data_IF_558196094126
#
_entry.id   IF_558196094126
#
_cell.length_a   1.000
_cell.length_b   1.000
_cell.length_c   1.000
_cell.angle_alpha   90.00
_cell.angle_beta   90.00
_cell.angle_gamma   90.00
#
_symmetry.space_group_name_H-M   'P 1'
#
loop_
_entity.id
_entity.type
_entity.pdbx_description
1 polymer ?
#
# COMPACT_ATOMS: atom_id res chain seq x y z
N UNK A 1 29.62 -10.32 -37.54
CA UNK A 1 28.67 -10.87 -37.30
C UNK A 1 28.28 -11.26 -35.50
N UNK A 2 29.24 -12.12 -34.82
CA UNK A 2 29.33 -12.95 -33.68
C UNK A 2 29.18 -11.77 -32.41
N UNK A 3 29.57 -10.28 -32.45
CA UNK A 3 29.04 -9.75 -31.39
C UNK A 3 28.21 -8.84 -31.92
N UNK A 4 27.53 -8.57 -33.19
CA UNK A 4 26.28 -8.54 -33.33
C UNK A 4 25.13 -8.74 -32.76
N UNK A 5 25.53 -10.26 -33.20
CA UNK A 5 24.09 -11.29 -32.18
C UNK A 5 24.21 -10.87 -31.15
N UNK A 6 25.18 -10.76 -30.21
CA UNK A 6 25.15 -10.91 -28.97
C UNK A 6 24.48 -9.98 -27.88
N UNK A 7 24.86 -8.68 -28.81
CA UNK A 7 24.28 -7.24 -28.52
C UNK A 7 23.02 -7.61 -28.65
N UNK A 8 22.12 -7.94 -29.89
CA UNK A 8 20.76 -8.12 -30.42
C UNK A 8 20.08 -9.06 -29.03
N UNK A 9 20.99 -10.10 -29.03
CA UNK A 9 20.66 -10.85 -27.96
C UNK A 9 20.34 -10.07 -26.49
N UNK A 10 21.02 -9.19 -25.82
CA UNK A 10 21.36 -8.28 -24.97
C UNK A 10 20.27 -7.34 -24.79
N UNK A 11 20.10 -7.01 -26.20
CA UNK A 11 18.95 -5.79 -25.76
C UNK A 11 17.73 -6.23 -26.13
N UNK A 12 17.38 -8.01 -26.94
CA UNK A 12 16.20 -8.28 -26.76
C UNK A 12 15.99 -9.00 -25.41
N UNK A 13 16.57 -9.52 -24.31
CA UNK A 13 16.87 -9.76 -23.00
C UNK A 13 15.98 -8.74 -22.44
N UNK A 14 16.34 -7.54 -22.09
CA UNK A 14 15.90 -6.05 -21.21
C UNK A 14 14.35 -6.07 -21.28
N UNK A 15 14.06 -6.90 -22.34
CA UNK A 15 12.36 -6.71 -22.39
C UNK A 15 11.62 -7.25 -21.46
N UNK A 16 11.89 -8.61 -21.05
CA UNK A 16 11.52 -9.76 -20.19
C UNK A 16 11.29 -9.45 -19.12
N UNK A 17 12.16 -8.12 -18.83
CA UNK A 17 12.17 -7.42 -17.47
C UNK A 17 10.60 -7.03 -17.16
N UNK A 18 9.53 -7.38 -17.37
CA UNK A 18 8.25 -7.31 -16.93
C UNK A 18 8.68 -7.47 -14.59
N UNK A 19 7.88 -6.01 -14.12
CA UNK A 19 8.31 -5.85 -12.82
C UNK A 19 7.49 -7.05 -12.25
N UNK A 20 8.10 -7.57 -11.52
CA UNK A 20 7.46 -8.87 -11.05
C UNK A 20 6.49 -8.61 -10.03
N UNK A 21 5.24 -9.27 -9.71
CA UNK A 21 4.51 -9.19 -8.08
C UNK A 21 4.78 -9.39 -7.40
N UNK A 22 4.57 -8.85 -6.41
CA UNK A 22 5.71 -8.72 -5.00
C UNK A 22 5.09 -9.79 -4.29
N UNK A 23 5.75 -10.74 -4.36
CA UNK A 23 5.35 -11.98 -3.31
C UNK A 23 6.49 -11.65 -2.12
N UNK A 24 6.06 -11.95 -1.05
CA UNK A 24 6.44 -11.93 0.46
C UNK A 24 5.71 -13.27 1.33
N UNK A 25 7.15 -14.37 1.05
CA UNK A 25 6.94 -15.24 1.69
C UNK A 25 6.19 -16.34 0.84
N UNK A 26 5.42 -16.09 -0.46
CA UNK A 26 5.62 -16.99 -1.60
C UNK A 26 6.03 -16.85 -2.86
N UNK A 27 6.08 -18.14 -3.46
CA UNK A 27 6.64 -18.25 -5.13
C UNK A 27 6.01 -17.88 -5.98
N UNK A 28 4.12 -18.02 -5.44
CA UNK A 28 3.67 -18.16 -6.15
C UNK A 28 2.57 -17.21 -6.02
N UNK A 29 2.68 -15.68 -5.88
CA UNK A 29 1.80 -14.81 -5.41
C UNK A 29 0.55 -14.90 -6.63
N UNK A 30 -0.95 -14.36 -6.00
CA UNK A 30 -1.93 -14.57 -6.78
C UNK A 30 -1.94 -13.40 -7.90
N UNK A 31 -2.39 -14.06 -9.29
CA UNK A 31 -2.17 -13.13 -10.13
C UNK A 31 -3.08 -11.89 -10.46
N UNK A 32 -3.98 -12.13 -9.74
CA UNK A 32 -4.75 -10.46 -9.53
C UNK A 32 -3.78 -9.30 -8.08
N UNK A 33 -3.02 -9.63 -7.74
CA UNK A 33 -2.31 -8.84 -6.55
C UNK A 33 -1.38 -7.97 -7.52
N UNK A 34 -0.88 -7.13 -6.71
CA UNK A 34 0.11 -6.22 -6.98
C UNK A 34 1.50 -6.54 -5.95
N UNK A 35 0.77 -7.27 -5.15
CA UNK A 35 1.10 -7.85 -3.58
C UNK A 35 0.80 -8.80 -2.83
N UNK A 36 1.32 -9.69 -2.94
CA UNK A 36 0.64 -10.81 -1.85
C UNK A 36 1.74 -11.46 -0.74
N UNK A 37 1.27 -11.66 0.09
CA UNK A 37 1.92 -11.74 2.14
C UNK A 37 1.24 -13.04 2.15
N UNK A 38 2.21 -14.02 2.39
CA UNK A 38 2.00 -15.80 2.69
C UNK A 38 2.31 -15.85 3.82
N UNK A 39 1.41 -15.78 5.21
CA UNK A 39 2.53 -16.32 6.43
C UNK A 39 0.90 -16.88 7.29
N UNK A 40 1.65 -17.90 8.45
CA UNK A 40 0.75 -18.91 9.62
C UNK A 40 0.83 -18.24 10.69
N UNK A 41 1.98 -17.07 10.90
CA UNK A 41 2.31 -16.69 12.50
C UNK A 41 2.39 -15.25 12.36
N UNK A 42 2.51 -14.23 11.40
CA UNK A 42 2.48 -13.26 11.13
C UNK A 42 1.65 -12.38 10.79
N UNK A 43 1.34 -11.24 11.01
CA UNK A 43 0.53 -9.80 10.63
C UNK A 43 1.22 -8.99 9.57
N UNK A 44 0.26 -7.86 8.76
CA UNK A 44 0.71 -7.20 8.02
C UNK A 44 1.19 -6.28 9.61
N UNK A 45 1.66 -5.53 9.19
CA UNK A 45 1.95 -4.09 10.12
C UNK A 45 1.83 -2.81 8.84
N UNK A 46 0.45 -2.11 9.00
CA UNK A 46 0.23 -1.35 7.64
C UNK A 46 0.99 0.31 8.47
N UNK A 47 1.21 1.45 7.89
CA UNK A 47 1.41 2.51 8.28
C UNK A 47 0.65 2.89 9.69
N UNK A 48 1.52 3.40 10.70
CA UNK A 48 0.62 4.30 11.85
C UNK A 48 0.66 5.55 11.83
N UNK A 49 -0.27 6.15 12.02
CA UNK A 49 -0.14 7.50 11.77
C UNK A 49 -2.13 8.04 12.66
N UNK A 50 -1.17 9.07 13.13
CA UNK A 50 -2.33 9.92 14.51
C UNK A 50 -2.82 10.77 13.70
N UNK A 51 -4.11 10.29 13.02
CA UNK A 51 -5.27 11.41 12.88
C UNK A 51 -5.58 12.00 13.44
N UNK A 52 -6.26 13.42 13.05
CA UNK A 52 -7.23 14.60 13.87
C UNK A 52 -8.47 14.22 12.93
N UNK A 53 -9.12 13.90 11.95
CA UNK A 53 -10.21 13.72 11.48
C UNK A 53 -10.46 12.66 10.54
N UNK A 54 -11.21 11.72 10.26
CA UNK A 54 -11.51 10.93 9.16
C UNK A 54 -11.24 11.40 7.82
N UNK A 55 -11.03 12.32 7.49
CA UNK A 55 -11.07 13.42 6.27
C UNK A 55 -9.85 13.90 6.53
N UNK A 56 -8.47 13.73 7.13
CA UNK A 56 -7.40 14.35 7.90
C UNK A 56 -6.38 13.93 6.27
N UNK A 57 -6.29 15.29 5.87
CA UNK A 57 -5.50 15.98 4.71
C UNK A 57 -4.23 16.12 4.45
N UNK A 58 -4.01 16.40 5.64
CA UNK A 58 -3.06 17.76 6.42
C UNK A 58 -1.94 16.89 7.08
N UNK A 59 -2.37 15.93 7.95
CA UNK A 59 -1.29 14.54 8.30
C UNK A 59 -0.78 14.03 6.88
N UNK A 60 -1.77 13.70 6.27
CA UNK A 60 -1.37 12.67 4.85
C UNK A 60 -1.67 13.86 3.79
N UNK A 61 -0.71 14.31 3.03
CA UNK A 61 -1.24 15.28 1.99
C UNK A 61 -1.70 14.74 0.80
N UNK A 62 -2.51 14.89 0.44
CA UNK A 62 -3.48 14.00 -0.94
C UNK A 62 -3.26 12.67 -1.25
N UNK A 63 -4.23 12.24 0.17
CA UNK A 63 -4.23 10.72 0.22
C UNK A 63 -5.42 9.96 -0.78
N UNK A 64 -4.90 9.14 -1.07
CA UNK A 64 -5.08 8.18 -2.07
C UNK A 64 -6.74 7.72 -2.04
N UNK A 65 -7.66 7.97 -2.30
CA UNK A 65 -8.94 6.61 -1.85
C UNK A 65 -8.75 5.10 -2.45
N UNK A 66 -9.17 4.60 -0.97
CA UNK A 66 -8.80 3.32 -0.79
C UNK A 66 -7.88 3.28 0.27
N UNK A 67 -6.83 4.28 0.53
CA UNK A 67 -5.16 4.71 1.22
C UNK A 67 -5.56 3.88 2.98
N UNK A 68 -5.06 2.34 3.48
CA UNK A 68 -5.21 2.11 5.05
C UNK A 68 -4.38 2.67 5.39
N UNK A 69 -4.86 2.98 6.91
CA UNK A 69 -3.29 2.79 7.87
C UNK A 69 -4.07 3.01 9.03
N UNK A 70 -3.42 2.26 10.50
CA UNK A 70 -3.66 2.18 11.42
C UNK A 70 -3.22 3.02 11.91
N UNK A 71 -4.09 3.82 12.85
CA UNK A 71 -4.64 4.53 14.09
C UNK A 71 -4.04 4.11 15.44
N UNK A 72 -3.25 4.88 16.11
CA UNK A 72 -3.09 3.95 17.68
C UNK A 72 -3.76 4.60 18.40
N UNK A 73 -3.67 5.58 18.75
CA UNK A 73 -3.75 6.57 20.11
C UNK A 73 -5.84 6.69 20.31
N UNK A 74 -6.26 6.62 19.19
CA UNK A 74 -7.67 6.86 18.80
C UNK A 74 -7.68 8.41 18.65
N UNK A 75 -8.63 9.43 18.35
CA UNK A 75 -8.85 10.75 17.99
C UNK A 75 -10.32 11.33 18.22
N UNK A 76 -10.38 12.42 18.46
CA UNK A 76 -11.74 13.25 18.44
C UNK A 76 -11.75 13.89 17.67
N UNK A 77 -13.17 13.99 16.59
CA UNK A 77 -13.41 15.28 15.61
C UNK A 77 -14.88 15.57 15.76
N UNK A 78 -15.01 17.03 15.21
CA UNK A 78 -16.25 17.40 15.59
C UNK A 78 -16.88 17.43 14.10
N UNK A 79 -17.95 16.17 14.55
CA UNK A 79 -18.89 16.35 13.06
C UNK A 79 -20.02 16.89 13.60
N UNK A 80 -20.58 17.71 12.75
CA UNK A 80 -21.79 18.71 12.75
C UNK A 80 -21.99 19.25 13.95
N UNK A 81 -21.03 19.75 14.38
CA UNK A 81 -20.95 20.69 15.75
C UNK A 81 -20.82 19.86 16.65
N UNK A 82 -20.79 18.38 16.86
CA UNK A 82 -20.59 17.48 18.03
C UNK A 82 -19.47 16.72 18.17
N UNK A 83 -18.85 16.70 19.11
CA UNK A 83 -17.33 16.14 19.49
C UNK A 83 -17.28 14.44 19.20
N UNK A 84 -17.09 14.16 18.32
CA UNK A 84 -16.96 12.36 18.19
C UNK A 84 -15.65 11.56 18.30
N UNK A 85 -15.52 10.73 19.23
CA UNK A 85 -14.28 10.04 19.72
C UNK A 85 -14.38 8.80 18.95
N UNK A 86 -13.37 8.84 17.98
CA UNK A 86 -13.01 7.78 17.11
C UNK A 86 -11.52 6.82 17.53
N UNK A 87 -12.02 5.34 17.87
CA UNK A 87 -11.35 4.59 18.88
C UNK A 87 -10.10 4.19 17.84
N UNK A 88 -8.63 3.92 18.27
CA UNK A 88 -7.79 3.10 18.04
C UNK A 88 -7.86 1.93 16.70
N UNK A 89 -7.55 2.05 15.30
CA UNK A 89 -7.94 0.96 14.55
C UNK A 89 -7.66 1.27 13.15
N UNK A 90 -8.25 0.87 12.29
CA UNK A 90 -7.80 0.71 10.98
C UNK A 90 -8.77 1.71 10.22
N UNK A 91 -8.27 2.31 9.72
CA UNK A 91 -9.14 3.61 8.71
C UNK A 91 -8.73 3.36 7.41
N UNK A 92 -9.47 3.93 6.43
CA UNK A 92 -9.90 3.98 5.10
C UNK A 92 -10.02 5.21 4.39
N UNK A 93 -9.11 5.76 3.95
CA UNK A 93 -9.82 7.23 3.09
C UNK A 93 -10.80 7.22 1.84
N UNK A 94 -12.06 7.52 2.15
CA UNK A 94 -13.28 7.21 1.28
C UNK A 94 -13.06 7.99 -0.13
N UNK A 95 -11.93 8.87 -0.35
CA UNK A 95 -11.99 10.11 -1.59
C UNK A 95 -12.72 11.35 -0.83
N UNK A 96 -13.52 11.62 0.47
CA UNK A 96 -14.00 12.90 0.20
C UNK A 96 -13.83 13.67 1.65
#
# INVERSE_FOLDING_TARGET
>A
MKRIVVVVLFVASVRLLTAQIVGINTDNPDKSSALDINTTNKGFLPPRVNLTSITDVTTIEDPATGLMIYEPDGFTETVNGQSVVRPQGVYTYDGT
#
